data_IF_026867861186
#
_entry.id   IF_026867861186
#
_cell.length_a   1.000
_cell.length_b   1.000
_cell.length_c   1.000
_cell.angle_alpha   90.00
_cell.angle_beta   90.00
_cell.angle_gamma   90.00
#
_symmetry.space_group_name_H-M   'P 1'
#
loop_
_entity.id
_entity.type
_entity.pdbx_description
1 polymer ?
#
# COMPACT_ATOMS: atom_id res chain seq x y z
N UNK A 1 53.80 5.08 55.73
CA UNK A 1 53.44 6.34 54.42
C UNK A 1 53.46 4.94 53.12
N UNK A 2 52.42 4.54 52.48
CA UNK A 2 52.55 3.73 51.75
C UNK A 2 51.70 4.51 50.74
N UNK A 3 51.78 4.74 49.29
CA UNK A 3 51.44 5.26 48.43
C UNK A 3 51.31 4.33 47.28
N UNK A 4 49.46 4.08 47.16
CA UNK A 4 48.88 3.73 46.03
C UNK A 4 48.95 4.25 45.18
N UNK A 5 49.27 3.91 44.31
CA UNK A 5 48.91 4.55 42.46
C UNK A 5 47.94 4.25 42.08
N UNK A 6 47.05 5.16 41.83
CA UNK A 6 45.51 4.92 41.23
C UNK A 6 45.75 4.69 39.37
N UNK A 7 45.82 3.27 39.57
CA UNK A 7 45.50 2.78 37.67
C UNK A 7 44.20 3.63 37.78
N UNK A 8 43.76 4.61 36.27
CA UNK A 8 42.60 5.29 35.75
C UNK A 8 42.84 4.00 34.37
N UNK A 9 41.26 2.99 34.21
CA UNK A 9 41.25 2.42 33.11
C UNK A 9 40.54 3.52 32.25
N UNK A 10 42.10 3.98 30.96
CA UNK A 10 41.39 4.48 29.74
C UNK A 10 40.49 3.65 28.53
N UNK A 11 39.15 3.64 29.23
CA UNK A 11 38.05 3.28 28.28
C UNK A 11 38.69 3.95 27.02
N UNK A 12 38.50 3.40 25.59
CA UNK A 12 39.07 3.42 24.86
C UNK A 12 37.71 3.46 23.71
N UNK A 13 36.58 4.49 24.22
CA UNK A 13 35.51 4.74 23.35
C UNK A 13 36.08 4.32 21.47
N UNK A 14 36.12 3.12 21.07
CA UNK A 14 35.95 3.11 19.75
C UNK A 14 34.81 3.27 19.12
N UNK A 15 34.01 4.34 19.05
CA UNK A 15 33.23 4.61 18.05
C UNK A 15 33.58 4.11 16.33
N UNK A 16 33.58 3.06 16.38
CA UNK A 16 33.47 3.22 15.40
C UNK A 16 32.02 3.25 13.96
N UNK A 17 32.47 4.32 13.51
CA UNK A 17 31.58 4.82 12.67
C UNK A 17 31.25 3.48 11.06
N UNK A 18 30.65 2.47 10.99
CA UNK A 18 29.98 1.98 10.46
C UNK A 18 29.44 2.43 9.29
N UNK A 19 30.63 3.31 8.28
CA UNK A 19 30.11 3.75 6.99
C UNK A 19 28.86 2.92 6.22
N UNK A 20 27.83 2.15 6.53
CA UNK A 20 26.81 1.73 5.91
C UNK A 20 26.82 2.47 4.58
N UNK A 21 26.94 1.89 3.51
CA UNK A 21 26.92 2.12 2.24
C UNK A 21 24.87 2.35 1.84
N UNK A 22 24.51 3.31 1.38
CA UNK A 22 23.12 3.29 1.62
C UNK A 22 22.92 3.67 -0.30
N UNK A 23 21.68 2.90 -0.76
CA UNK A 23 21.24 3.32 -1.41
C UNK A 23 19.66 4.28 -1.56
N UNK A 24 20.02 5.73 -2.26
CA UNK A 24 19.29 5.97 -2.20
C UNK A 24 18.11 6.28 -3.31
N UNK A 25 16.64 5.90 -2.86
CA UNK A 25 15.64 6.68 -3.86
C UNK A 25 14.64 7.39 -3.57
N UNK A 26 14.21 8.58 -4.09
CA UNK A 26 12.56 9.09 -4.06
C UNK A 26 11.43 8.21 -3.46
N UNK A 27 10.69 8.49 -2.79
CA UNK A 27 9.51 8.03 -2.00
C UNK A 27 8.30 7.48 -2.94
N UNK A 28 8.29 8.23 -3.75
CA UNK A 28 7.34 8.24 -5.27
C UNK A 28 7.65 8.96 -6.51
N UNK A 29 6.88 8.24 -7.51
CA UNK A 29 6.70 8.68 -8.81
C UNK A 29 5.78 8.84 -9.60
N UNK A 30 5.37 9.70 -10.10
CA UNK A 30 3.62 9.57 -10.92
C UNK A 30 4.11 9.99 -12.44
N UNK A 31 3.24 8.61 -13.20
CA UNK A 31 3.43 8.78 -14.37
C UNK A 31 1.81 9.12 -15.35
N UNK A 32 1.67 9.39 -16.31
CA UNK A 32 0.59 9.15 -16.86
C UNK A 32 0.26 7.58 -17.73
N UNK A 33 -0.94 7.36 -17.64
CA UNK A 33 -1.10 6.32 -18.34
C UNK A 33 -0.41 6.05 -20.01
N UNK A 34 0.36 5.09 -20.66
CA UNK A 34 1.08 5.39 -21.91
C UNK A 34 2.50 6.42 -21.75
N UNK A 35 2.93 6.59 -20.67
CA UNK A 35 3.79 7.74 -20.23
C UNK A 35 4.53 6.87 -19.95
N UNK A 36 6.37 7.55 -20.16
CA UNK A 36 8.04 6.82 -19.74
C UNK A 36 7.81 7.36 -18.13
N UNK A 37 7.84 6.31 -17.27
CA UNK A 37 8.38 6.44 -15.76
C UNK A 37 10.05 6.01 -15.65
N UNK A 38 10.52 7.30 -15.01
CA UNK A 38 12.30 7.14 -14.59
C UNK A 38 12.42 7.00 -13.12
N UNK A 39 12.81 5.58 -12.39
CA UNK A 39 12.81 5.77 -11.38
C UNK A 39 14.56 5.87 -10.87
N UNK A 40 14.97 6.31 -9.92
CA UNK A 40 16.62 6.61 -10.07
C UNK A 40 16.87 5.94 -8.50
N UNK A 41 17.88 5.39 -8.49
CA UNK A 41 19.16 5.00 -7.62
C UNK A 41 19.86 5.17 -7.29
N UNK A 42 20.25 6.22 -6.50
CA UNK A 42 21.63 6.73 -5.90
C UNK A 42 22.38 6.13 -4.78
N UNK A 43 23.83 6.03 -5.26
CA UNK A 43 24.75 5.01 -4.09
C UNK A 43 25.93 5.55 -3.83
N UNK A 44 26.80 5.40 -3.55
CA UNK A 44 28.09 5.95 -3.34
C UNK A 44 29.25 4.84 -3.62
N UNK A 45 28.89 3.81 -4.11
CA UNK A 45 29.90 2.66 -4.52
C UNK A 45 28.83 1.99 -5.25
N UNK A 46 28.55 1.75 -6.29
CA UNK A 46 27.75 0.57 -7.15
C UNK A 46 29.24 0.16 -7.09
N UNK A 47 29.41 -1.33 -7.26
CA UNK A 47 30.41 -2.30 -7.47
C UNK A 47 29.65 -3.11 -8.33
N UNK A 48 28.83 -2.98 -8.27
CA UNK A 48 28.21 -3.91 -9.62
C UNK A 48 26.62 -3.03 -10.19
N UNK A 49 26.13 -3.62 -11.08
CA UNK A 49 25.26 -2.87 -11.75
C UNK A 49 24.04 -3.16 -11.04
N UNK A 50 22.80 -2.41 -10.79
CA UNK A 50 21.92 -2.43 -9.54
C UNK A 50 21.00 -3.69 -10.44
N UNK A 51 20.06 -4.38 -9.75
CA UNK A 51 19.20 -5.02 -9.66
C UNK A 51 17.74 -4.35 -9.82
N UNK A 52 16.82 -4.70 -10.08
CA UNK A 52 15.47 -4.51 -9.85
C UNK A 52 14.11 -4.79 -9.76
N UNK A 53 13.26 -4.99 -8.48
CA UNK A 53 12.07 -6.02 -8.09
C UNK A 53 11.11 -4.61 -7.86
N UNK A 54 10.34 -5.37 -8.22
CA UNK A 54 8.78 -4.88 -8.52
C UNK A 54 8.17 -5.38 -7.56
N UNK A 55 6.94 -4.80 -6.34
CA UNK A 55 6.03 -5.49 -5.78
C UNK A 55 4.83 -4.68 -5.38
N UNK A 56 4.30 -5.69 -5.65
CA UNK A 56 2.68 -5.54 -5.39
C UNK A 56 2.10 -5.88 -4.21
N UNK A 57 0.94 -5.04 -4.03
CA UNK A 57 0.48 -5.01 -2.39
C UNK A 57 -0.12 -6.37 -2.42
N UNK A 58 0.55 -6.96 -0.97
CA UNK A 58 0.02 -8.50 -0.50
C UNK A 58 1.20 -9.58 -1.68
N UNK A 59 1.66 -9.21 -2.44
CA UNK A 59 2.79 -10.28 -3.18
C UNK A 59 4.11 -10.51 -2.69
N UNK A 60 4.85 -11.17 -3.04
CA UNK A 60 6.80 -11.15 -2.83
C UNK A 60 6.99 -10.25 -4.49
N UNK A 61 8.31 -9.96 -3.97
CA UNK A 61 8.76 -9.07 -5.11
C UNK A 61 9.31 -9.91 -6.13
N UNK A 62 9.17 -9.76 -7.43
CA UNK A 62 9.53 -9.97 -8.45
C UNK A 62 11.19 -9.29 -9.08
N UNK A 63 11.89 -10.37 -9.52
CA UNK A 63 13.19 -9.67 -10.39
C UNK A 63 12.53 -8.82 -11.80
N UNK A 64 12.82 -7.85 -12.08
CA UNK A 64 12.52 -7.53 -13.18
C UNK A 64 13.56 -6.95 -13.95
N UNK A 65 14.59 -6.38 -13.67
CA UNK A 65 16.04 -6.26 -14.19
C UNK A 65 17.09 -6.71 -13.56
N UNK A 66 17.90 -7.55 -14.06
CA UNK A 66 19.19 -7.84 -13.31
C UNK A 66 20.89 -7.49 -13.92
N UNK A 67 21.90 -7.50 -13.61
CA UNK A 67 22.99 -6.89 -14.17
C UNK A 67 23.18 -5.51 -14.77
N UNK A 68 21.89 -4.32 -14.15
CA UNK A 68 21.56 -3.05 -14.61
C UNK A 68 21.28 -3.20 -15.65
N UNK A 69 21.19 -4.05 -16.81
CA UNK A 69 19.86 -4.05 -18.06
C UNK A 69 19.60 -5.06 -18.50
N UNK A 70 19.51 -6.04 -17.94
CA UNK A 70 19.28 -7.39 -18.51
C UNK A 70 17.77 -7.74 -17.66
N UNK A 71 16.91 -8.18 -18.57
CA UNK A 71 15.53 -8.51 -18.02
C UNK A 71 14.97 -9.85 -17.94
N UNK A 72 14.80 -10.64 -17.33
CA UNK A 72 14.34 -12.20 -17.32
C UNK A 72 13.27 -12.12 -18.51
N UNK A 73 13.29 -13.40 -18.14
CA UNK A 73 12.33 -13.86 -19.07
C UNK A 73 10.76 -13.59 -18.75
N UNK A 74 9.96 -13.31 -19.52
CA UNK A 74 8.29 -12.93 -19.14
C UNK A 74 8.52 -11.54 -18.25
N UNK A 75 9.55 -11.18 -18.12
CA UNK A 75 9.10 -9.62 -17.66
C UNK A 75 9.00 -8.32 -18.94
N UNK A 76 7.82 -7.66 -19.58
CA UNK A 76 7.27 -6.76 -20.39
C UNK A 76 8.92 -5.81 -20.78
N UNK A 77 8.39 -6.16 -22.40
CA UNK A 77 9.86 -5.02 -23.40
C UNK A 77 9.86 -4.11 -22.09
N UNK A 78 8.88 -3.25 -21.83
CA UNK A 78 8.51 -1.78 -21.45
C UNK A 78 9.57 -1.57 -20.16
N UNK A 79 9.82 -2.28 -19.46
CA UNK A 79 10.86 -2.42 -18.92
C UNK A 79 12.41 -2.82 -19.27
N UNK A 80 13.54 -1.67 -18.67
CA UNK A 80 14.12 -1.17 -19.13
C UNK A 80 15.26 -0.84 -18.32
N UNK A 81 16.54 -0.75 -18.00
CA UNK A 81 17.35 -0.48 -17.20
C UNK A 81 18.92 0.00 -17.14
N UNK A 82 19.29 1.10 -16.76
CA UNK A 82 20.55 1.49 -16.77
C UNK A 82 20.82 1.71 -15.42
N UNK A 83 22.92 1.40 -16.13
CA UNK A 83 23.03 2.04 -14.74
C UNK A 83 24.84 3.09 -15.13
N UNK A 84 25.35 4.05 -14.58
CA UNK A 84 26.39 4.66 -14.77
C UNK A 84 26.69 5.19 -13.61
N UNK A 85 27.99 5.22 -13.34
CA UNK A 85 28.96 5.80 -11.80
C UNK A 85 27.72 5.21 -10.41
N UNK A 86 27.81 5.90 -10.20
CA UNK A 86 26.83 6.21 -8.67
C UNK A 86 25.32 6.20 -8.77
N UNK A 87 25.04 5.82 -10.03
CA UNK A 87 23.52 6.24 -10.40
C UNK A 87 22.70 4.73 -11.11
N UNK A 88 21.82 4.19 -10.93
CA UNK A 88 21.11 3.41 -11.76
C UNK A 88 19.65 3.65 -11.55
N UNK A 89 19.14 3.40 -12.75
CA UNK A 89 17.73 3.65 -13.60
C UNK A 89 16.96 3.12 -14.11
N UNK A 90 15.66 2.67 -13.43
CA UNK A 90 14.96 1.72 -14.12
C UNK A 90 13.76 2.64 -14.91
N UNK A 91 14.04 2.42 -15.75
CA UNK A 91 12.59 3.11 -16.93
C UNK A 91 11.54 2.13 -17.68
N UNK A 92 10.23 2.36 -17.17
CA UNK A 92 9.50 2.01 -17.60
C UNK A 92 8.43 2.73 -18.83
N UNK A 93 8.31 2.19 -20.13
CA UNK A 93 8.19 2.95 -21.18
C UNK A 93 6.32 2.60 -21.72
N UNK A 94 5.68 3.66 -21.69
CA UNK A 94 4.43 3.38 -22.39
C UNK A 94 3.78 2.52 -20.58
N UNK A 95 3.49 3.16 -19.29
CA UNK A 95 3.61 2.85 -18.55
C UNK A 95 1.98 2.19 -18.19
N UNK A 96 1.47 1.23 -18.01
CA UNK A 96 0.01 0.98 -18.03
C UNK A 96 -0.16 0.65 -16.11
N UNK A 97 -1.52 0.47 -15.96
CA UNK A 97 -1.95 0.43 -14.83
C UNK A 97 -1.64 -0.65 -13.86
N UNK A 98 -1.50 -1.71 -14.72
CA UNK A 98 -0.67 -3.06 -13.78
C UNK A 98 1.10 -2.73 -13.18
N UNK A 99 1.74 -1.93 -13.49
CA UNK A 99 2.73 -1.37 -13.57
C UNK A 99 3.34 -0.65 -12.18
N UNK A 100 1.62 -0.02 -11.74
CA UNK A 100 1.44 0.30 -10.05
C UNK A 100 1.97 -0.21 -9.19
N UNK A 101 3.14 0.01 -8.72
CA UNK A 101 3.79 -1.16 -7.44
C UNK A 101 5.04 0.39 -6.78
N UNK A 102 5.46 -1.12 -5.46
CA UNK A 102 6.99 -0.14 -5.66
C UNK A 102 7.87 -0.90 -5.92
N UNK A 103 9.04 -0.32 -6.09
CA UNK A 103 10.15 -0.48 -7.38
C UNK A 103 11.33 -0.08 -5.98
N UNK A 104 12.48 -1.29 -5.91
CA UNK A 104 13.13 -1.34 -5.00
C UNK A 104 14.46 -1.92 -5.74
N UNK A 105 15.52 -0.90 -5.85
CA UNK A 105 16.68 -0.74 -6.07
C UNK A 105 17.86 -2.14 -5.43
N UNK A 106 18.68 -2.71 -5.67
CA UNK A 106 19.27 -3.33 -4.91
C UNK A 106 20.32 -3.50 -5.94
N UNK A 107 22.33 -3.48 -5.06
CA UNK A 107 23.30 -3.58 -5.31
C UNK A 107 24.58 -4.03 -3.97
N UNK A 108 25.26 -4.46 -4.30
CA UNK A 108 26.15 -4.96 -3.01
C UNK A 108 27.08 -3.56 -3.20
N UNK A 109 27.77 -4.08 -1.57
CA UNK A 109 28.37 -2.50 -0.82
C UNK A 109 29.62 -3.23 -1.34
N UNK A 110 30.55 -2.19 -1.42
CA UNK A 110 32.07 -2.37 -2.05
C UNK A 110 33.21 -2.53 -0.55
N UNK A 111 32.66 -2.60 0.07
CA UNK A 111 33.37 -2.70 1.14
C UNK A 111 33.15 -4.47 1.97
N UNK A 112 31.83 -4.52 2.41
CA UNK A 112 31.77 -5.97 3.03
C UNK A 112 30.76 -7.17 2.07
N UNK A 113 30.74 -6.51 0.46
CA UNK A 113 30.29 -7.99 -0.26
C UNK A 113 28.54 -7.93 -0.02
N UNK A 114 27.52 -7.37 1.50
CA UNK A 114 26.80 -6.84 1.26
C UNK A 114 25.48 -6.96 0.70
N UNK A 115 24.73 -7.13 0.22
CA UNK A 115 23.55 -7.04 -0.20
C UNK A 115 22.91 -5.98 0.65
N UNK A 116 22.78 -4.97 -0.49
CA UNK A 116 21.83 -3.63 0.08
C UNK A 116 20.67 -2.93 -0.51
N UNK A 117 19.56 -2.84 -0.13
CA UNK A 117 18.27 -2.36 -0.97
C UNK A 117 18.04 -0.83 -0.62
N UNK A 118 17.52 -0.20 -2.03
CA UNK A 118 17.23 1.09 -1.71
C UNK A 118 15.88 1.01 -0.87
N UNK A 119 15.36 2.56 -0.40
CA UNK A 119 14.09 2.61 0.32
C UNK A 119 13.03 2.41 -0.25
N UNK A 120 13.35 2.31 -1.26
CA UNK A 120 11.88 1.92 -2.48
C UNK A 120 11.20 3.26 -2.95
N UNK A 121 10.86 3.07 -4.15
CA UNK A 121 9.80 4.09 -4.88
C UNK A 121 8.31 3.76 -5.30
N UNK A 122 7.51 4.04 -4.97
CA UNK A 122 6.07 4.08 -5.44
C UNK A 122 5.81 5.20 -6.44
N UNK A 123 5.38 4.38 -7.55
CA UNK A 123 4.85 4.15 -8.62
C UNK A 123 3.43 4.27 -8.91
N UNK A 124 2.88 5.62 -9.23
CA UNK A 124 1.60 5.99 -9.19
C UNK A 124 1.29 6.56 -10.92
N UNK A 125 0.48 5.36 -11.55
CA UNK A 125 -0.69 5.78 -12.93
C UNK A 125 -1.37 6.44 -13.02
N UNK A 126 -1.47 7.68 -13.54
CA UNK A 126 -2.05 8.54 -13.55
C UNK A 126 -2.76 8.62 -14.81
N UNK A 127 -4.36 9.01 -15.16
CA UNK A 127 -5.38 8.90 -15.81
C UNK A 127 -5.61 7.61 -16.51
N UNK A 128 -5.50 6.41 -15.25
CA UNK A 128 -6.63 5.42 -15.26
C UNK A 128 -8.33 5.95 -15.16
N UNK A 129 -9.09 4.59 -16.23
CA UNK A 129 -10.49 5.39 -16.36
C UNK A 129 -11.11 5.19 -14.82
N UNK A 130 -11.96 6.45 -14.50
CA UNK A 130 -12.54 6.22 -13.26
C UNK A 130 -13.80 4.88 -13.24
N UNK A 131 -13.91 4.46 -11.87
CA UNK A 131 -14.44 2.94 -11.97
C UNK A 131 -15.84 3.42 -10.61
N UNK A 132 -16.99 3.12 -10.97
CA UNK A 132 -17.53 3.74 -9.58
C UNK A 132 -17.56 2.27 -8.66
N UNK A 133 -18.21 2.44 -7.73
CA UNK A 133 -17.77 1.09 -6.35
C UNK A 133 -19.31 0.26 -6.69
N UNK A 134 -19.00 -0.92 -6.80
CA UNK A 134 -20.10 -1.55 -6.14
C UNK A 134 -20.19 -2.05 -4.77
N UNK A 135 -21.38 -1.60 -4.52
CA UNK A 135 -21.59 -1.39 -2.85
C UNK A 135 -22.38 -2.75 -2.44
N UNK A 136 -22.34 -3.66 -1.42
CA UNK A 136 -23.16 -4.54 -1.00
C UNK A 136 -23.02 -4.60 0.67
N UNK A 137 -24.64 -4.73 1.36
CA UNK A 137 -24.79 -4.38 2.43
C UNK A 137 -24.99 -5.70 2.91
N UNK A 138 -24.24 -6.36 4.37
CA UNK A 138 -25.15 -7.67 5.05
C UNK A 138 -25.52 -7.00 6.09
N UNK A 139 -27.14 -7.93 6.59
CA UNK A 139 -27.39 -7.48 7.86
C UNK A 139 -26.45 -8.33 8.78
N UNK A 140 -26.91 -8.41 10.22
CA UNK A 140 -26.32 -9.06 11.04
C UNK A 140 -27.09 -10.10 10.92
N UNK A 141 -26.09 -11.76 11.46
CA UNK A 141 -26.49 -13.11 11.27
C UNK A 141 -27.31 -13.44 12.25
N UNK A 142 -28.22 -14.34 12.51
CA UNK A 142 -29.30 -14.61 13.54
C UNK A 142 -28.19 -15.03 14.52
N UNK A 143 -27.28 -15.77 14.53
CA UNK A 143 -26.16 -16.06 15.53
C UNK A 143 -25.86 -15.28 16.59
N UNK A 144 -25.15 -13.86 15.55
CA UNK A 144 -25.10 -12.89 16.57
C UNK A 144 -25.96 -12.11 17.02
N UNK A 145 -27.13 -11.71 16.62
CA UNK A 145 -28.26 -10.90 17.59
C UNK A 145 -28.97 -12.34 18.79
N UNK A 146 -28.77 -13.24 18.33
CA UNK A 146 -28.66 -14.39 19.94
C UNK A 146 -27.41 -13.89 20.79
N UNK A 147 -26.67 -13.14 20.61
CA UNK A 147 -26.08 -12.50 21.65
C UNK A 147 -26.39 -11.05 22.06
N UNK A 148 -26.64 -10.66 21.37
CA UNK A 148 -28.04 -9.11 21.91
C UNK A 148 -26.70 -8.26 21.33
N UNK A 149 -25.89 -8.60 20.35
CA UNK A 149 -24.69 -7.73 19.07
C UNK A 149 -25.71 -7.68 17.91
N UNK A 150 -25.37 -6.73 17.19
CA UNK A 150 -25.58 -6.64 15.31
C UNK A 150 -24.75 -5.75 14.20
N UNK A 151 -23.95 -6.31 13.95
CA UNK A 151 -22.72 -6.17 13.38
C UNK A 151 -22.65 -5.83 11.88
N UNK A 152 -23.40 -4.64 10.97
CA UNK A 152 -23.47 -4.39 9.66
C UNK A 152 -22.26 -3.99 9.06
N UNK A 153 -21.87 -5.16 7.71
CA UNK A 153 -20.91 -4.96 6.71
C UNK A 153 -21.46 -4.33 5.53
N UNK A 154 -20.94 -3.25 5.26
CA UNK A 154 -20.85 -2.53 4.04
C UNK A 154 -19.78 -3.15 3.64
N UNK A 155 -19.68 -3.80 2.21
CA UNK A 155 -18.50 -4.01 0.94
C UNK A 155 -18.40 -2.61 0.02
N UNK A 156 -17.29 -2.83 -0.14
CA UNK A 156 -17.16 -1.19 -0.92
C UNK A 156 -15.93 -1.80 -2.21
N UNK A 157 -16.29 -2.43 -3.36
CA UNK A 157 -15.33 -2.95 -4.39
C UNK A 157 -15.16 -2.19 -5.92
N UNK A 158 -14.27 -2.12 -6.36
CA UNK A 158 -14.18 -2.31 -7.70
C UNK A 158 -13.72 -0.76 -8.29
N UNK A 159 -13.62 0.23 -6.79
CA UNK A 159 -13.62 1.41 -7.42
C UNK A 159 -12.18 2.11 -7.80
N UNK A 160 -12.26 3.37 -8.23
CA UNK A 160 -11.21 3.95 -9.26
C UNK A 160 -11.71 5.48 -9.10
N UNK A 161 -10.54 6.48 -8.44
CA UNK A 161 -9.58 6.34 -7.54
C UNK A 161 -9.75 6.44 -6.35
N UNK A 162 -9.05 5.42 -5.74
CA UNK A 162 -8.81 4.64 -4.43
C UNK A 162 -9.65 5.92 -3.18
N UNK A 163 -10.99 6.59 -3.13
CA UNK A 163 -11.35 7.49 -2.85
C UNK A 163 -12.56 7.57 -2.06
N UNK A 164 -13.10 7.00 -0.94
CA UNK A 164 -14.59 7.17 -0.69
C UNK A 164 -15.55 7.54 0.30
N UNK A 165 -15.78 8.19 0.24
CA UNK A 165 -16.82 8.75 2.04
C UNK A 165 -17.83 7.45 2.08
N UNK A 166 -17.92 7.26 3.34
CA UNK A 166 -18.99 6.39 3.80
C UNK A 166 -19.83 6.98 4.91
N UNK A 167 -21.49 7.25 4.41
CA UNK A 167 -22.06 7.67 5.48
C UNK A 167 -23.41 6.34 5.78
N UNK A 168 -23.27 6.25 7.38
CA UNK A 168 -24.41 5.19 7.82
C UNK A 168 -25.68 5.62 7.61
N UNK A 169 -26.69 5.92 7.57
CA UNK A 169 -28.65 6.17 7.76
C UNK A 169 -29.39 5.44 8.85
N UNK A 170 -30.03 5.62 9.55
CA UNK A 170 -31.05 4.75 10.69
C UNK A 170 -32.27 5.25 10.38
N UNK A 171 -33.04 4.94 9.47
CA UNK A 171 -34.60 5.40 9.57
C UNK A 171 -34.27 7.24 8.93
N UNK A 172 -33.55 6.74 7.98
CA UNK A 172 -32.65 8.27 7.40
C UNK A 172 -31.83 9.19 8.17
N UNK A 173 -31.84 9.01 9.10
CA UNK A 173 -30.79 9.69 9.82
C UNK A 173 -29.80 9.27 10.11
N UNK A 174 -28.87 10.18 10.18
CA UNK A 174 -27.62 9.68 9.94
C UNK A 174 -26.87 9.57 11.25
N UNK A 175 -25.93 8.25 11.24
CA UNK A 175 -25.18 7.54 12.61
C UNK A 175 -23.94 7.42 11.89
N UNK A 176 -23.03 8.63 13.46
CA UNK A 176 -21.68 7.71 13.82
C UNK A 176 -21.27 7.36 14.70
N UNK A 177 -21.91 7.22 15.52
CA UNK A 177 -21.32 6.11 16.80
C UNK A 177 -21.57 4.62 16.32
N UNK A 178 -20.47 4.27 16.62
CA UNK A 178 -19.90 2.61 16.15
C UNK A 178 -20.03 2.20 14.74
N UNK A 179 -19.51 3.64 13.97
CA UNK A 179 -19.13 3.00 12.63
C UNK A 179 -17.20 3.14 12.49
N UNK A 180 -16.80 2.06 12.20
CA UNK A 180 -15.24 1.83 11.50
C UNK A 180 -15.24 1.61 10.27
N UNK A 181 -14.32 2.43 9.45
CA UNK A 181 -14.54 2.24 8.02
C UNK A 181 -12.72 2.11 7.69
N UNK A 182 -12.38 0.97 7.08
CA UNK A 182 -10.75 0.60 6.62
C UNK A 182 -10.62 1.99 5.49
N UNK A 183 -9.21 2.18 5.33
CA UNK A 183 -8.47 2.18 4.29
C UNK A 183 -8.52 1.85 3.31
N UNK A 184 -8.71 2.10 2.03
CA UNK A 184 -8.91 1.52 0.78
C UNK A 184 -7.53 0.69 0.46
N UNK A 185 -7.94 -0.08 0.26
CA UNK A 185 -6.38 -1.30 -0.32
C UNK A 185 -6.35 -1.69 -1.88
N UNK A 186 -5.71 -1.76 -2.88
CA UNK A 186 -5.66 -2.16 -3.95
C UNK A 186 -5.64 -3.34 -4.21
N UNK A 187 -6.66 -4.10 -5.06
CA UNK A 187 -6.98 -5.19 -5.82
C UNK A 187 -5.81 -5.82 -6.60
N UNK A 188 -6.24 -7.27 -6.84
CA UNK A 188 -5.71 -7.49 -8.14
C UNK A 188 -5.86 -7.19 -9.41
N UNK A 189 -7.04 -6.21 -9.47
CA UNK A 189 -7.59 -6.16 -11.04
C UNK A 189 -7.10 -4.82 -11.07
N UNK A 190 -5.95 -3.72 -10.03
CA UNK A 190 -5.76 -2.46 -10.05
C UNK A 190 -6.90 -1.40 -9.71
N UNK A 191 -8.33 -2.02 -8.76
CA UNK A 191 -8.85 -0.68 -8.52
C UNK A 191 -9.05 -1.35 -6.72
N UNK A 192 -9.64 -0.30 -6.03
CA UNK A 192 -9.91 -0.16 -4.49
C UNK A 192 -11.21 -1.38 -3.66
N UNK A 193 -10.75 -1.99 -3.06
CA UNK A 193 -12.00 -2.06 -2.41
C UNK A 193 -11.36 -1.58 -0.80
N UNK A 194 -12.98 -1.33 0.13
CA UNK A 194 -12.70 -0.65 1.37
C UNK A 194 -13.98 -1.26 2.21
N UNK A 195 -13.90 -1.43 3.52
CA UNK A 195 -15.41 -2.19 3.97
C UNK A 195 -15.37 -1.05 5.07
N UNK A 196 -16.97 -0.93 5.68
CA UNK A 196 -17.50 -0.37 6.53
C UNK A 196 -18.11 -0.62 7.51
N UNK A 197 -18.35 -1.17 9.06
CA UNK A 197 -18.94 -1.65 10.02
C UNK A 197 -19.74 -0.66 10.77
N UNK A 198 -21.14 -1.25 10.98
CA UNK A 198 -21.96 -0.38 11.72
C UNK A 198 -22.45 -1.24 12.90
N UNK A 199 -21.90 -1.42 14.11
CA UNK A 199 -21.81 -1.80 15.38
C UNK A 199 -23.75 -0.83 16.09
N UNK A 200 -24.04 -2.23 16.09
CA UNK A 200 -25.29 -1.54 17.27
C UNK A 200 -25.72 -3.09 18.11
N UNK A 201 -26.92 -2.82 18.97
CA UNK A 201 -27.05 -3.39 20.01
C UNK A 201 -28.72 -4.18 18.82
N UNK A 202 -28.72 -5.18 19.64
CA UNK A 202 -29.92 -6.57 19.08
C UNK A 202 -31.09 -5.58 18.97
N UNK A 203 -31.25 -4.89 19.81
CA UNK A 203 -32.81 -4.27 20.22
C UNK A 203 -32.31 -2.60 19.24
N UNK A 204 -31.46 -1.95 19.00
CA UNK A 204 -31.58 -1.22 18.09
C UNK A 204 -31.70 -1.54 16.35
N UNK A 205 -31.20 -2.96 16.04
CA UNK A 205 -31.02 -3.17 15.04
C UNK A 205 -32.99 -3.60 14.45
N UNK A 206 -33.29 -4.39 15.23
CA UNK A 206 -34.45 -4.59 15.48
C UNK A 206 -35.63 -3.73 15.36
N UNK A 207 -35.44 -2.59 16.29
CA UNK A 207 -36.89 -1.22 16.46
C UNK A 207 -36.56 -0.20 15.07
N UNK A 208 -35.36 -0.27 14.37
CA UNK A 208 -35.57 0.66 12.98
C UNK A 208 -35.79 0.18 11.97
N UNK A 209 -36.78 1.07 11.19
CA UNK A 209 -37.23 0.77 9.85
C UNK A 209 -35.98 0.81 8.84
N UNK A 210 -35.12 0.10 8.86
CA UNK A 210 -33.98 -0.14 8.26
C UNK A 210 -32.70 0.81 8.10
N UNK A 211 -31.35 -0.04 7.63
CA UNK A 211 -30.28 0.91 8.03
C UNK A 211 -29.32 0.76 5.94
N UNK A 212 -29.08 2.32 5.96
CA UNK A 212 -28.62 2.75 4.61
C UNK A 212 -27.23 2.71 4.91
N UNK A 213 -26.30 1.89 4.09
CA UNK A 213 -24.58 2.67 3.58
C UNK A 213 -24.84 3.11 2.84
N UNK A 214 -24.30 4.34 2.66
CA UNK A 214 -24.24 5.60 1.26
C UNK A 214 -22.66 5.79 1.10
N UNK A 215 -22.38 5.34 0.02
CA UNK A 215 -20.89 5.17 0.14
C UNK A 215 -20.82 6.66 -1.52
N UNK A 216 -19.95 7.73 -0.94
CA UNK A 216 -19.86 8.96 -2.37
C UNK A 216 -18.08 8.42 -2.68
N UNK A 217 -18.42 8.32 -3.99
CA UNK A 217 -17.21 8.27 -5.07
C UNK A 217 -16.95 9.58 -6.35
N UNK A 218 -16.35 10.29 -6.32
CA UNK A 218 -16.35 10.84 -7.62
C UNK A 218 -17.36 11.84 -7.45
N UNK A 219 -18.13 12.12 -6.44
CA UNK A 219 -19.32 13.21 -6.84
C UNK A 219 -20.87 12.19 -6.70
N UNK A 220 -20.79 10.91 -7.02
CA UNK A 220 -21.62 10.01 -7.10
C UNK A 220 -21.53 9.31 -6.18
N UNK A 221 -22.74 8.66 -5.58
CA UNK A 221 -23.53 8.56 -4.50
C UNK A 221 -24.26 6.96 -4.77
N UNK A 222 -23.89 6.19 -4.63
CA UNK A 222 -24.60 4.90 -4.32
C UNK A 222 -24.88 4.44 -2.84
N UNK A 223 -26.56 3.71 -2.74
CA UNK A 223 -26.96 3.42 -1.07
C UNK A 223 -27.65 1.76 -1.56
N UNK A 224 -27.05 1.53 -0.33
CA UNK A 224 -27.80 -0.20 -0.53
C UNK A 224 -28.19 -0.06 1.12
N UNK A 225 -29.62 -0.68 1.05
CA UNK A 225 -30.51 -0.40 2.61
C UNK A 225 -30.46 -1.72 2.98
N UNK A 226 -30.70 -2.25 3.89
CA UNK A 226 -31.34 -3.02 4.64
C UNK A 226 -32.20 -3.38 5.80
N UNK A 227 -33.13 -4.17 5.90
CA UNK A 227 -34.20 -4.21 6.52
C UNK A 227 -34.62 -5.24 7.68
N UNK A 228 -34.36 -4.93 8.95
CA UNK A 228 -34.96 -6.44 10.03
C UNK A 228 -35.98 -7.22 9.49
N UNK A 229 -37.06 -6.83 8.88
CA UNK A 229 -38.16 -7.64 8.04
C UNK A 229 -37.40 -8.75 6.91
N UNK A 230 -36.44 -8.42 6.61
CA UNK A 230 -35.72 -9.24 5.44
C UNK A 230 -35.17 -10.39 5.36
N UNK A 231 -34.64 -10.29 6.99
CA UNK A 231 -33.73 -11.42 7.66
C UNK A 231 -34.65 -12.85 8.58
N UNK A 232 -35.83 -12.33 8.45
CA UNK A 232 -37.21 -13.53 9.50
C UNK A 232 -36.91 -14.92 9.04
#
# INVERSE_FOLDING_TARGET
MAWTPLLLPLLSLCTGYVASSQLTQVPGVSVSLGGTASIACLGDNFVYAANWYQQKPGQAPILVIYGGTLRPLGIPERFSGSSSGNSATLTISGAQAEDEADYYCQSADSTDNVNIFGGGTHLTVLGQPKAAPTVNLFPPSSEELGTNKATLVCLISDFYPGAVTVTWKAGGTTVTQGVETTKPSKQSNNKYAASSYLALSASDWKSSSGFTCQVTHEGTIVEKTVTPSECA
#
